data_IF_978250640378
#
_entry.id   IF_978250640378
#
_cell.length_a   1.000
_cell.length_b   1.000
_cell.length_c   1.000
_cell.angle_alpha   90.00
_cell.angle_beta   90.00
_cell.angle_gamma   90.00
#
_symmetry.space_group_name_H-M   'P 1'
#
loop_
_entity.id
_entity.type
_entity.pdbx_description
1 polymer ?
#
# COMPACT_ATOMS: atom_id res chain seq x y z
N UNK A 1 37.87 -6.19 7.69
CA UNK A 1 37.64 -6.51 6.39
C UNK A 1 36.03 -5.85 6.00
N UNK A 2 35.36 -6.61 6.70
CA UNK A 2 33.59 -6.49 6.88
C UNK A 2 33.58 -4.66 7.85
N UNK A 3 33.31 -5.12 8.22
CA UNK A 3 33.36 -3.78 9.69
C UNK A 3 33.84 -2.39 8.51
N UNK A 4 35.00 -2.16 8.13
CA UNK A 4 35.29 -1.19 7.52
C UNK A 4 34.56 -1.10 5.92
N UNK A 5 34.13 -1.83 5.26
CA UNK A 5 33.63 -1.71 3.83
C UNK A 5 31.90 -1.04 4.48
N UNK A 6 31.51 -1.96 5.29
CA UNK A 6 30.38 -1.30 6.53
C UNK A 6 30.22 0.06 6.61
N UNK A 7 31.43 0.61 7.45
CA UNK A 7 31.16 1.61 7.66
C UNK A 7 31.57 2.50 6.29
N UNK A 8 32.58 2.52 5.72
CA UNK A 8 32.66 3.30 4.21
C UNK A 8 31.49 3.63 3.51
N UNK A 9 30.43 2.24 3.65
CA UNK A 9 28.83 2.20 3.23
C UNK A 9 28.14 2.99 3.55
N UNK A 10 28.13 2.99 5.11
CA UNK A 10 27.33 4.23 5.79
C UNK A 10 27.46 5.40 5.78
N UNK A 11 28.94 6.17 5.76
CA UNK A 11 29.46 6.96 5.62
C UNK A 11 28.78 7.40 4.00
N UNK A 12 28.97 6.73 3.10
CA UNK A 12 28.77 7.11 1.77
C UNK A 12 27.13 7.31 2.01
N UNK A 13 26.23 6.34 2.38
CA UNK A 13 24.88 6.48 2.40
C UNK A 13 24.58 7.51 2.96
N UNK A 14 24.99 8.35 4.63
CA UNK A 14 24.72 9.73 5.02
C UNK A 14 25.51 10.85 4.38
N UNK A 15 26.13 10.71 3.43
CA UNK A 15 26.57 12.21 2.67
C UNK A 15 25.55 12.08 1.81
N UNK A 16 24.58 11.09 1.14
CA UNK A 16 23.96 11.26 -0.21
C UNK A 16 22.66 11.06 0.59
N UNK A 17 22.78 11.28 1.64
CA UNK A 17 21.52 12.17 2.57
C UNK A 17 20.09 10.54 2.59
N UNK A 18 20.36 9.20 2.40
CA UNK A 18 19.96 8.01 2.01
C UNK A 18 19.83 7.40 3.65
N UNK A 19 18.91 6.41 3.85
CA UNK A 19 18.92 5.91 5.22
C UNK A 19 18.34 4.08 5.16
N UNK A 20 18.70 3.60 3.84
CA UNK A 20 18.64 1.83 3.76
C UNK A 20 20.01 1.55 3.18
N UNK A 21 20.67 0.49 3.25
CA UNK A 21 21.43 -0.18 2.36
C UNK A 21 20.69 -0.66 0.98
N UNK A 22 21.55 -1.26 0.00
CA UNK A 22 21.46 -2.29 -0.66
C UNK A 22 20.68 -1.15 -1.96
N UNK A 23 20.80 0.01 -2.08
CA UNK A 23 19.89 0.84 -2.98
C UNK A 23 20.86 1.30 -4.10
N UNK A 24 20.16 1.76 -5.45
CA UNK A 24 21.02 1.90 -6.63
C UNK A 24 20.66 3.37 -6.50
N UNK A 25 21.40 4.29 -6.58
CA UNK A 25 21.59 6.29 -7.09
C UNK A 25 22.39 5.91 -8.36
N UNK A 26 21.25 6.68 -9.18
CA UNK A 26 21.41 7.49 -10.70
C UNK A 26 20.90 9.13 -11.18
N UNK A 27 21.51 10.09 -11.16
CA UNK A 27 21.26 11.41 -11.75
C UNK A 27 20.06 12.07 -10.94
N UNK A 28 20.79 11.96 -9.04
CA UNK A 28 20.06 12.77 -8.21
C UNK A 28 19.13 11.81 -7.69
N UNK A 29 18.54 10.48 -8.22
CA UNK A 29 17.87 10.00 -7.83
C UNK A 29 18.10 8.72 -7.56
N UNK A 30 17.56 7.85 -5.80
CA UNK A 30 17.99 6.56 -5.26
C UNK A 30 16.73 5.74 -5.98
N UNK A 31 16.94 4.63 -5.93
CA UNK A 31 15.78 3.44 -6.09
C UNK A 31 16.14 1.87 -5.40
N UNK A 32 14.99 1.72 -4.96
CA UNK A 32 15.05 0.88 -4.15
C UNK A 32 15.21 -0.62 -4.35
N UNK A 33 16.20 -0.91 -4.44
CA UNK A 33 16.72 -2.58 -5.11
C UNK A 33 16.27 -2.89 -6.10
N UNK A 34 15.72 -4.13 -6.27
CA UNK A 34 15.45 -4.95 -6.96
C UNK A 34 14.08 -4.19 -7.74
N UNK A 35 13.21 -3.89 -7.01
CA UNK A 35 12.17 -3.53 -6.87
C UNK A 35 11.71 -2.00 -7.64
N UNK A 36 12.74 -1.33 -8.15
CA UNK A 36 12.87 -0.17 -8.42
C UNK A 36 13.80 -0.03 -9.71
N UNK A 37 14.13 -1.36 -10.36
CA UNK A 37 15.36 -1.25 -11.40
C UNK A 37 14.42 -1.06 -12.99
N UNK A 38 13.44 -1.83 -13.40
CA UNK A 38 12.75 -1.30 -14.03
C UNK A 38 12.14 0.37 -14.04
N UNK A 39 12.48 1.03 -13.23
CA UNK A 39 12.39 2.61 -13.08
C UNK A 39 13.59 3.23 -13.45
N UNK A 40 14.76 2.82 -12.88
CA UNK A 40 16.21 2.87 -13.58
C UNK A 40 16.55 2.52 -14.65
N UNK A 41 16.06 1.36 -15.58
CA UNK A 41 16.18 0.84 -16.90
C UNK A 41 15.42 1.88 -17.60
N UNK A 42 14.31 2.41 -17.25
CA UNK A 42 13.51 3.21 -18.46
C UNK A 42 13.76 4.36 -18.34
N UNK A 43 14.70 5.06 -17.49
CA UNK A 43 14.92 6.33 -17.20
C UNK A 43 16.49 6.53 -18.39
N UNK A 44 17.23 5.45 -18.09
CA UNK A 44 18.40 5.28 -19.05
C UNK A 44 18.20 4.89 -20.19
N UNK A 45 16.94 4.46 -20.73
CA UNK A 45 16.35 4.14 -21.89
C UNK A 45 16.41 5.39 -22.34
N UNK A 46 15.24 6.69 -21.51
CA UNK A 46 15.13 7.53 -22.15
C UNK A 46 16.63 8.51 -22.45
N UNK A 47 17.29 7.95 -21.57
CA UNK A 47 18.21 9.74 -21.85
C UNK A 47 19.63 8.66 -23.24
N UNK A 48 18.47 7.95 -23.62
CA UNK A 48 19.87 7.32 -24.87
C UNK A 48 21.20 6.51 -24.20
N UNK A 49 21.17 6.17 -22.63
CA UNK A 49 22.00 5.20 -22.43
C UNK A 49 22.05 3.62 -22.61
N UNK A 50 20.57 3.26 -23.17
CA UNK A 50 20.30 1.87 -23.76
C UNK A 50 21.31 1.85 -24.91
N UNK A 51 21.48 1.00 -25.23
CA UNK A 51 22.57 0.88 -26.63
C UNK A 51 21.91 -0.65 -27.30
N UNK A 52 20.86 -1.14 -26.98
CA UNK A 52 20.22 -2.40 -27.15
C UNK A 52 18.43 -1.98 -26.69
N UNK A 53 18.16 -0.84 -27.46
CA UNK A 53 16.81 -0.33 -27.27
C UNK A 53 15.18 -1.37 -27.62
N UNK A 54 15.99 -2.61 -28.63
CA UNK A 54 15.21 -3.82 -29.09
C UNK A 54 14.85 -4.63 -28.10
N UNK A 55 15.94 -4.76 -27.07
CA UNK A 55 15.43 -5.89 -25.81
C UNK A 55 14.20 -5.36 -25.15
N UNK A 56 13.46 -6.06 -24.76
CA UNK A 56 12.75 -6.02 -23.43
C UNK A 56 14.11 -5.48 -22.04
N UNK A 57 13.25 -5.23 -21.29
CA UNK A 57 14.20 -4.68 -19.83
C UNK A 57 14.96 -6.12 -19.29
N UNK A 58 15.33 -5.71 -18.66
CA UNK A 58 16.20 -6.86 -18.01
C UNK A 58 15.49 -6.80 -16.62
N UNK A 59 14.73 -6.16 -15.84
CA UNK A 59 13.95 -6.78 -14.45
C UNK A 59 12.71 -6.20 -14.78
N UNK A 60 12.30 -5.93 -16.01
CA UNK A 60 10.38 -5.80 -15.96
C UNK A 60 9.37 -5.82 -14.57
N UNK A 61 8.38 -5.05 -14.55
CA UNK A 61 7.85 -5.44 -13.20
C UNK A 61 6.86 -6.99 -13.59
N UNK A 62 7.05 -7.34 -12.94
CA UNK A 62 5.92 -8.77 -13.94
C UNK A 62 4.52 -7.98 -13.61
N UNK A 63 3.89 -8.57 -14.85
CA UNK A 63 2.66 -8.45 -15.08
C UNK A 63 1.67 -8.78 -14.36
N UNK A 64 0.29 -8.16 -13.62
CA UNK A 64 -0.90 -8.76 -12.84
C UNK A 64 -1.94 -9.41 -13.66
N UNK A 65 -1.57 -10.84 -14.28
CA UNK A 65 -3.22 -11.53 -14.85
C UNK A 65 -3.69 -12.65 -13.61
N UNK A 66 -5.03 -11.83 -13.84
CA UNK A 66 -5.78 -12.31 -12.69
C UNK A 66 -6.69 -13.98 -13.45
N UNK A 67 -6.99 -14.33 -12.64
CA UNK A 67 -7.63 -16.32 -12.88
C UNK A 67 -8.79 -16.05 -14.04
N UNK A 68 -8.57 -16.82 -14.58
CA UNK A 68 -9.91 -17.01 -16.04
C UNK A 68 -11.38 -16.90 -15.37
N UNK A 69 -11.48 -17.93 -14.42
CA UNK A 69 -12.65 -17.83 -13.18
C UNK A 69 -12.71 -16.77 -12.05
N UNK A 70 -13.59 -15.54 -12.14
CA UNK A 70 -13.88 -14.66 -11.82
C UNK A 70 -14.72 -15.15 -10.22
N UNK A 71 -15.32 -16.27 -10.07
CA UNK A 71 -15.93 -16.48 -9.06
C UNK A 71 -15.38 -16.87 -7.82
N UNK A 72 -14.55 -16.02 -6.98
CA UNK A 72 -13.48 -16.62 -6.13
C UNK A 72 -13.45 -16.49 -4.53
N UNK A 73 -15.09 -16.00 -4.49
CA UNK A 73 -15.41 -15.60 -3.23
C UNK A 73 -15.21 -16.36 -1.97
N UNK A 74 -14.68 -17.85 -2.56
CA UNK A 74 -13.94 -18.73 -1.39
C UNK A 74 -12.50 -18.03 -0.55
N UNK A 75 -12.24 -17.81 -1.65
CA UNK A 75 -10.73 -17.00 -1.00
C UNK A 75 -10.94 -15.34 -0.20
N UNK A 76 -10.48 -15.40 0.33
CA UNK A 76 -10.57 -13.87 1.03
C UNK A 76 -9.16 -13.58 1.19
N UNK A 77 -8.85 -12.14 0.16
CA UNK A 77 -7.71 -10.78 0.33
C UNK A 77 -7.85 -10.05 1.45
N UNK A 78 -7.17 -10.17 2.82
CA UNK A 78 -6.96 -9.62 3.70
C UNK A 78 -6.17 -8.24 3.33
N UNK A 79 -6.15 -7.00 3.29
CA UNK A 79 -5.64 -5.56 3.06
C UNK A 79 -5.23 -5.04 4.22
N UNK A 80 -4.12 -4.97 4.65
CA UNK A 80 -3.28 -4.13 5.34
C UNK A 80 -3.22 -3.07 5.19
N UNK A 81 -3.79 -2.12 5.68
CA UNK A 81 -3.34 -0.63 5.26
C UNK A 81 -3.79 0.74 6.27
N UNK A 82 -2.84 2.06 5.88
CA UNK A 82 -2.33 3.10 6.90
C UNK A 82 -3.07 4.15 6.21
N UNK A 83 -3.73 4.74 6.94
CA UNK A 83 -3.99 5.95 6.41
C UNK A 83 -3.28 7.45 5.78
N UNK A 84 -2.15 7.10 6.74
CA UNK A 84 -0.65 8.04 6.56
C UNK A 84 0.34 7.28 5.60
N UNK A 85 0.11 6.43 5.21
CA UNK A 85 1.28 5.30 3.95
C UNK A 85 0.62 6.15 2.84
N UNK A 86 1.77 6.56 2.01
CA UNK A 86 1.97 6.97 0.44
C UNK A 86 1.65 5.57 -0.25
N UNK A 87 2.34 5.23 0.07
CA UNK A 87 2.10 3.06 -0.53
C UNK A 87 0.93 2.57 -0.39
N UNK A 88 0.31 3.08 0.48
CA UNK A 88 -1.18 2.59 0.78
C UNK A 88 -1.50 3.64 0.07
N UNK A 89 -1.59 4.57 0.03
CA UNK A 89 -2.38 5.24 -1.37
C UNK A 89 -1.91 5.07 -2.54
N UNK A 90 -0.86 4.57 -3.00
CA UNK A 90 -0.72 3.98 -4.15
C UNK A 90 -1.95 2.98 -4.37
N UNK A 91 -1.95 1.61 -3.76
CA UNK A 91 -2.08 0.48 -3.87
C UNK A 91 -3.53 0.42 -3.46
N UNK A 92 -3.93 1.12 -2.55
CA UNK A 92 -5.92 1.05 -1.89
C UNK A 92 -6.88 0.88 -3.13
N UNK A 93 -7.40 1.60 -4.03
CA UNK A 93 -8.03 1.56 -4.93
C UNK A 93 -7.96 0.64 -5.77
N UNK A 94 -6.50 -0.21 -6.44
CA UNK A 94 -6.41 -0.69 -7.32
C UNK A 94 -6.37 -2.32 -6.51
N UNK A 95 -6.45 -2.45 -5.44
CA UNK A 95 -6.61 -3.69 -4.95
C UNK A 95 -7.38 -3.95 -4.87
N UNK A 96 -8.66 -3.08 -4.13
CA UNK A 96 -10.06 -3.11 -3.96
C UNK A 96 -11.06 -3.44 -5.43
N UNK A 97 -10.14 -2.83 -6.40
CA UNK A 97 -10.68 -3.10 -8.02
C UNK A 97 -10.07 -4.67 -8.24
N UNK A 98 -8.90 -5.22 -7.95
CA UNK A 98 -8.62 -6.46 -7.80
C UNK A 98 -9.00 -7.39 -7.42
N UNK A 99 -9.70 -7.26 -5.92
CA UNK A 99 -10.39 -8.04 -5.71
C UNK A 99 -12.23 -8.26 -6.09
N UNK A 100 -12.79 -7.19 -6.59
CA UNK A 100 -13.90 -7.48 -7.89
C UNK A 100 -13.10 -7.62 -8.39
N UNK A 101 -12.50 -7.75 -9.37
CA UNK A 101 -12.49 -8.33 -11.08
C UNK A 101 -12.16 -9.74 -10.76
N UNK A 102 -11.34 -9.92 -9.58
CA UNK A 102 -10.70 -11.64 -9.24
C UNK A 102 -11.45 -12.35 -9.00
N UNK A 103 -12.79 -11.80 -8.17
CA UNK A 103 -14.35 -12.10 -7.65
C UNK A 103 -13.83 -12.73 -6.20
N UNK A 104 -12.44 -12.49 -5.73
CA UNK A 104 -12.38 -12.84 -3.69
C UNK A 104 -12.91 -11.99 -3.17
N UNK A 105 -13.01 -12.47 -1.77
CA UNK A 105 -13.34 -11.62 -0.61
C UNK A 105 -12.50 -10.67 -0.18
N UNK A 106 -12.58 -9.48 0.19
CA UNK A 106 -11.40 -8.09 0.62
C UNK A 106 -12.22 -8.11 1.84
N UNK A 107 -11.16 -8.39 2.88
CA UNK A 107 -11.38 -8.22 3.99
C UNK A 107 -10.58 -6.67 4.19
N UNK A 108 -10.81 -5.66 4.82
CA UNK A 108 -10.25 -4.78 5.11
C UNK A 108 -9.62 -4.65 6.30
N UNK A 109 -8.38 -4.92 6.91
CA UNK A 109 -7.49 -4.95 8.17
C UNK A 109 -6.21 -3.31 7.91
N UNK A 110 -7.25 -2.62 8.80
CA UNK A 110 -7.16 -1.11 9.04
C UNK A 110 -5.78 -0.95 10.05
N UNK A 111 -4.62 -0.50 10.08
CA UNK A 111 -3.85 -0.43 11.00
C UNK A 111 -3.00 1.17 11.37
N UNK A 112 -2.53 1.52 12.32
CA UNK A 112 -2.27 2.79 12.88
C UNK A 112 -0.80 2.55 11.92
N UNK A 113 -0.88 4.25 11.46
CA UNK A 113 0.81 4.27 11.34
C UNK A 113 2.00 4.22 12.03
N UNK A 114 3.26 3.81 11.39
CA UNK A 114 3.81 3.45 11.98
C UNK A 114 4.81 4.44 12.85
N UNK A 115 4.82 5.73 12.42
CA UNK A 115 5.44 7.10 13.12
C UNK A 115 4.44 7.13 14.75
N UNK A 116 3.18 6.45 14.61
CA UNK A 116 2.46 7.00 15.77
C UNK A 116 2.59 5.11 16.72
N UNK A 117 3.36 4.72 16.18
CA UNK A 117 3.66 3.43 17.18
C UNK A 117 5.23 3.55 17.24
N UNK A 118 5.88 4.94 17.72
CA UNK A 118 7.04 4.97 18.14
C UNK A 118 8.60 4.85 17.17
N UNK A 119 8.17 4.71 15.86
CA UNK A 119 9.18 4.12 14.90
C UNK A 119 9.66 6.24 13.99
N UNK A 120 11.11 6.19 14.45
CA UNK A 120 11.26 7.46 14.13
C UNK A 120 11.11 8.02 12.76
N UNK A 121 10.39 8.91 12.17
CA UNK A 121 10.91 9.37 10.63
C UNK A 121 11.18 10.43 10.60
N UNK A 122 12.32 10.45 10.02
CA UNK A 122 13.43 11.32 9.49
C UNK A 122 13.24 12.27 8.60
N UNK A 123 13.28 13.40 8.57
CA UNK A 123 12.87 14.16 7.06
C UNK A 123 13.67 13.42 5.85
N UNK A 124 14.94 13.30 5.93
CA UNK A 124 15.25 12.27 4.50
C UNK A 124 14.44 11.16 4.29
N UNK A 125 14.07 10.43 5.35
CA UNK A 125 13.67 9.03 5.07
C UNK A 125 12.15 9.24 4.59
N UNK A 126 11.15 10.12 4.74
CA UNK A 126 9.68 11.00 4.42
C UNK A 126 10.18 11.11 3.49
N UNK A 127 10.79 12.31 2.88
CA UNK A 127 11.18 13.06 1.63
C UNK A 127 11.52 11.71 0.51
N UNK A 128 12.30 10.73 0.79
CA UNK A 128 12.65 9.96 -0.19
C UNK A 128 11.01 8.71 -0.62
N UNK A 129 10.90 8.32 0.45
CA UNK A 129 9.18 7.58 0.49
C UNK A 129 8.20 8.63 -0.47
N UNK A 130 7.94 9.64 0.14
CA UNK A 130 7.10 10.02 -0.55
C UNK A 130 7.05 10.21 -2.11
N UNK A 131 8.52 10.85 -2.56
CA UNK A 131 8.95 10.90 -3.56
C UNK A 131 9.12 9.47 -4.94
N UNK A 132 9.32 8.16 -3.64
CA UNK A 132 9.16 7.29 -4.89
C UNK A 132 8.00 6.68 -4.33
N UNK A 133 7.14 6.79 -4.23
CA UNK A 133 5.40 6.43 -4.14
C UNK A 133 4.85 7.10 -5.30
N UNK A 134 5.30 8.75 -5.17
CA UNK A 134 5.44 9.33 -6.40
C UNK A 134 5.51 8.91 -7.45
N UNK A 135 6.55 8.43 -7.82
CA UNK A 135 7.01 7.64 -8.92
C UNK A 135 6.22 6.52 -9.29
N UNK A 136 6.23 5.46 -8.56
CA UNK A 136 5.34 4.35 -8.43
C UNK A 136 3.39 4.85 -8.61
N UNK A 137 3.44 5.61 -8.34
CA UNK A 137 2.10 6.25 -8.66
C UNK A 137 1.63 6.52 -10.13
N UNK A 138 2.96 7.19 -10.91
CA UNK A 138 2.83 7.75 -12.14
C UNK A 138 2.88 6.35 -12.87
N UNK A 139 3.68 5.45 -13.03
CA UNK A 139 4.06 3.95 -13.02
C UNK A 139 2.41 3.77 -13.35
N UNK A 140 1.74 3.30 -11.99
CA UNK A 140 0.25 2.94 -12.15
C UNK A 140 -0.57 3.47 -12.35
N UNK A 141 0.02 4.84 -12.91
CA UNK A 141 -1.62 6.16 -13.40
C UNK A 141 -2.21 6.18 -12.51
N UNK A 142 -1.62 6.33 -11.36
CA UNK A 142 -2.84 6.61 -9.86
C UNK A 142 -2.55 7.96 -9.80
N UNK A 143 -3.68 9.02 -9.71
CA UNK A 143 -3.20 10.13 -9.11
C UNK A 143 -2.52 10.47 -7.98
N UNK A 144 -1.56 11.33 -7.79
CA UNK A 144 -0.75 11.64 -6.45
C UNK A 144 -0.32 12.47 -6.48
N UNK A 145 0.09 13.46 -5.62
CA UNK A 145 1.13 14.38 -5.59
C UNK A 145 0.72 15.49 -4.96
N UNK A 146 -0.48 16.14 -5.21
CA UNK A 146 -0.90 16.95 -3.94
C UNK A 146 -1.13 16.49 -3.28
N UNK A 147 -0.42 16.17 -1.97
CA UNK A 147 -0.89 15.60 -1.25
C UNK A 147 -0.47 16.83 0.22
N UNK A 148 -1.35 16.32 1.11
CA UNK A 148 -1.00 16.89 2.28
C UNK A 148 -1.06 16.07 3.61
N UNK A 149 0.08 15.88 4.37
CA UNK A 149 0.38 14.55 4.96
C UNK A 149 -0.74 14.47 6.43
N UNK A 150 -1.36 13.41 6.52
CA UNK A 150 -2.73 13.76 7.27
C UNK A 150 -1.79 13.57 8.90
N UNK A 151 -0.96 13.19 8.89
CA UNK A 151 -0.27 13.14 10.11
C UNK A 151 -0.81 13.15 11.60
N UNK A 152 -0.62 12.28 12.56
CA UNK A 152 -1.47 12.88 14.05
C UNK A 152 -3.23 12.63 14.12
N UNK A 153 -3.63 13.72 14.85
CA UNK A 153 -5.27 13.43 14.76
C UNK A 153 -5.98 13.27 13.63
N UNK A 154 -5.86 13.80 12.18
CA UNK A 154 -6.39 13.71 11.16
C UNK A 154 -7.01 12.16 10.96
N UNK A 155 -6.02 11.41 11.00
CA UNK A 155 -5.97 9.75 11.16
C UNK A 155 -6.36 9.34 11.93
N UNK A 156 -6.35 9.75 13.18
CA UNK A 156 -7.53 9.49 14.34
C UNK A 156 -8.96 9.74 14.60
N UNK A 157 -9.56 10.80 14.01
CA UNK A 157 -10.95 11.11 13.58
C UNK A 157 -11.22 10.41 12.51
N UNK A 158 -10.55 10.18 11.51
CA UNK A 158 -11.12 9.24 10.55
C UNK A 158 -11.15 7.55 10.77
N UNK A 159 -10.10 7.14 11.84
CA UNK A 159 -10.57 5.78 12.36
C UNK A 159 -11.66 5.97 13.38
N UNK A 160 -12.27 6.84 14.06
CA UNK A 160 -13.25 6.86 14.57
C UNK A 160 -14.25 6.96 14.17
N UNK A 161 -14.11 7.18 12.81
CA UNK A 161 -16.03 7.29 11.62
C UNK A 161 -15.36 5.91 11.30
N UNK A 162 -14.66 5.08 11.34
CA UNK A 162 -14.17 3.69 10.73
C UNK A 162 -15.22 2.45 11.35
N UNK A 163 -16.04 2.19 12.15
CA UNK A 163 -16.46 1.18 12.52
C UNK A 163 -18.05 1.59 11.96
N UNK A 164 -18.43 2.50 12.32
CA UNK A 164 -19.58 3.15 11.94
C UNK A 164 -19.94 3.28 10.65
N UNK A 165 -18.63 4.14 9.82
CA UNK A 165 -18.81 3.66 8.14
C UNK A 165 -19.05 1.88 7.64
N UNK A 166 -18.34 0.94 8.83
CA UNK A 166 -18.12 0.04 8.12
C UNK A 166 -19.91 -1.16 8.22
N UNK A 167 -20.11 -0.47 9.47
CA UNK A 167 -21.84 -1.60 9.87
C UNK A 167 -22.57 -0.76 8.55
N UNK A 168 -21.95 0.10 7.64
CA UNK A 168 -23.40 0.80 6.65
C UNK A 168 -22.59 0.47 5.25
N UNK A 169 -21.52 -0.84 5.55
CA UNK A 169 -21.11 -1.07 4.04
C UNK A 169 -20.50 -0.55 3.30
N UNK A 170 -19.12 1.00 4.22
CA UNK A 170 -18.64 1.82 3.34
C UNK A 170 -17.43 1.91 4.15
N UNK A 171 -16.67 1.03 4.91
CA UNK A 171 -15.65 1.42 5.14
C UNK A 171 -14.10 1.54 4.50
N UNK A 172 -14.59 0.65 3.13
CA UNK A 172 -13.54 0.38 2.48
C UNK A 172 -13.57 2.03 1.27
N UNK A 173 -14.75 2.76 0.97
CA UNK A 173 -15.46 4.05 0.60
C UNK A 173 -14.68 4.83 1.87
N UNK A 174 -14.65 5.16 2.65
CA UNK A 174 -14.56 5.59 3.67
C UNK A 174 -12.88 6.26 3.91
N UNK A 175 -11.84 4.80 3.44
CA UNK A 175 -10.47 5.08 3.44
C UNK A 175 -9.58 5.08 2.18
N UNK A 176 -10.54 4.78 1.04
CA UNK A 176 -10.32 5.12 -0.42
C UNK A 176 -10.49 6.78 -0.31
N UNK A 177 -11.64 7.03 -0.06
CA UNK A 177 -11.94 8.58 0.25
C UNK A 177 -10.70 9.65 0.85
N UNK A 178 -10.16 9.15 2.37
CA UNK A 178 -9.69 9.54 2.87
C UNK A 178 -8.15 9.70 2.30
N UNK A 179 -7.41 8.62 2.03
CA UNK A 179 -6.63 8.58 1.11
C UNK A 179 -6.24 9.61 -0.25
N UNK A 180 -7.71 9.12 -1.35
CA UNK A 180 -7.36 10.14 -2.11
C UNK A 180 -7.31 11.57 -1.63
N UNK A 181 -8.00 12.00 -0.77
CA UNK A 181 -8.24 13.60 -0.36
C UNK A 181 -6.65 13.94 -0.28
N UNK A 182 -6.16 12.95 1.06
CA UNK A 182 -4.75 13.44 1.55
C UNK A 182 -4.05 13.06 0.68
N UNK A 183 -3.54 12.15 -0.33
CA UNK A 183 -2.43 12.06 -1.60
C UNK A 183 -2.29 12.64 -2.94
N UNK A 184 -3.87 12.91 -2.95
CA UNK A 184 -4.17 13.23 -4.48
C UNK A 184 -4.73 14.80 -4.85
N UNK A 185 -5.56 15.13 -3.56
CA UNK A 185 -6.56 16.58 -3.48
C UNK A 185 -5.71 17.55 -2.74
N UNK A 186 -4.97 17.31 -1.86
CA UNK A 186 -4.41 18.13 -1.26
C UNK A 186 -4.94 18.73 -0.40
N UNK A 187 -6.12 18.01 0.23
CA UNK A 187 -7.11 18.50 1.46
C UNK A 187 -6.31 17.93 2.62
N UNK A 188 -6.10 19.16 3.24
CA UNK A 188 -6.50 19.54 5.08
C UNK A 188 -6.91 19.12 5.60
N UNK A 189 -6.98 17.20 5.64
CA UNK A 189 -7.84 16.55 6.58
C UNK A 189 -8.03 16.63 7.97
N UNK A 190 -6.97 17.76 8.54
CA UNK A 190 -7.24 17.85 10.37
C UNK A 190 -8.47 18.88 10.69
N UNK A 191 -8.77 19.73 9.42
CA UNK A 191 -9.75 20.64 9.76
C UNK A 191 -11.15 19.90 9.27
N UNK A 192 -12.31 20.40 10.04
CA UNK A 192 -13.94 20.52 9.90
C UNK A 192 -14.22 19.69 8.58
N UNK A 193 -13.72 21.69 8.03
CA UNK A 193 -13.94 20.85 6.14
C UNK A 193 -13.63 19.60 5.22
N UNK A 194 -12.53 19.51 5.84
CA UNK A 194 -11.85 18.60 5.59
C UNK A 194 -12.16 17.06 5.14
N UNK A 195 -12.61 17.02 6.32
CA UNK A 195 -12.76 15.96 6.86
C UNK A 195 -14.58 15.28 6.85
N UNK A 196 -15.50 16.36 6.67
CA UNK A 196 -16.09 16.53 5.73
C UNK A 196 -16.10 15.93 4.46
N UNK A 197 -15.62 16.79 3.52
CA UNK A 197 -15.30 15.94 2.04
C UNK A 197 -14.88 14.78 2.34
N UNK A 198 -14.15 14.49 3.04
CA UNK A 198 -13.92 12.56 2.99
C UNK A 198 -14.63 11.83 3.40
N UNK A 199 -15.87 12.60 4.36
CA UNK A 199 -17.06 11.76 4.61
C UNK A 199 -18.25 11.75 3.48
N UNK A 200 -18.59 12.77 2.68
CA UNK A 200 -19.33 12.69 2.17
C UNK A 200 -18.66 12.79 0.65
N UNK A 201 -17.78 12.23 0.19
CA UNK A 201 -17.06 11.80 -0.68
C UNK A 201 -17.34 10.70 -0.90
N UNK A 202 -16.94 9.78 0.44
CA UNK A 202 -17.60 8.12 0.86
C UNK A 202 -19.00 7.89 0.43
N UNK A 203 -19.87 8.55 0.65
CA UNK A 203 -20.99 7.90 0.32
C UNK A 203 -21.96 8.56 1.46
N UNK A 204 -21.32 8.64 2.94
CA UNK A 204 -21.69 8.34 4.40
C UNK A 204 -22.15 10.05 4.74
N UNK A 205 -23.00 10.56 5.37
CA UNK A 205 -23.76 11.44 5.91
C UNK A 205 -23.15 11.97 7.13
N UNK A 206 -22.96 13.36 6.94
CA UNK A 206 -22.29 14.47 7.44
C UNK A 206 -22.14 14.37 9.04
N UNK A 207 -23.93 14.73 8.97
CA UNK A 207 -24.61 15.07 9.96
C UNK A 207 -24.65 13.77 11.00
N UNK A 208 -25.00 12.49 10.39
CA UNK A 208 -24.61 11.63 11.19
C UNK A 208 -23.55 10.90 11.59
N UNK A 209 -22.41 11.20 10.79
CA UNK A 209 -21.13 11.10 11.61
C UNK A 209 -20.44 11.93 12.52
N UNK A 210 -21.23 13.05 12.95
CA UNK A 210 -20.93 13.60 14.65
C UNK A 210 -21.25 12.92 15.53
N UNK A 211 -22.33 11.80 15.50
CA UNK A 211 -22.22 11.02 16.82
C UNK A 211 -21.29 9.68 16.93
N UNK A 212 -20.56 9.65 15.62
CA UNK A 212 -19.43 8.74 15.89
C UNK A 212 -18.17 9.35 16.19
N UNK A 213 -17.80 10.51 16.12
CA UNK A 213 -16.49 11.58 16.06
C UNK A 213 -15.92 10.55 17.33
N UNK A 214 -16.34 10.28 18.73
CA UNK A 214 -15.67 10.07 19.80
C UNK A 214 -15.33 8.21 19.78
N UNK A 215 -16.10 7.59 19.02
CA UNK A 215 -16.10 6.31 18.99
C UNK A 215 -14.61 5.76 19.45
N UNK A 216 -14.08 5.10 20.10
CA UNK A 216 -12.88 4.51 20.11
C UNK A 216 -12.53 3.17 20.65
N UNK A 217 -13.72 2.18 19.75
CA UNK A 217 -13.92 1.28 19.03
C UNK A 217 -12.67 0.23 18.50
N UNK A 218 -12.61 1.46 17.19
CA UNK A 218 -11.46 1.24 16.25
C UNK A 218 -9.98 0.98 16.84
N UNK A 219 -9.62 1.84 18.27
CA UNK A 219 -8.17 1.11 19.07
C UNK A 219 -8.23 -0.22 18.97
N UNK A 220 -9.01 -0.87 19.61
CA UNK A 220 -9.32 -1.99 19.88
C UNK A 220 -9.33 -3.27 18.50
N UNK A 221 -10.01 -2.73 17.53
CA UNK A 221 -9.72 -3.53 16.18
C UNK A 221 -8.38 -3.41 15.20
N UNK A 222 -8.28 -1.80 15.48
CA UNK A 222 -6.46 -1.54 14.53
C UNK A 222 -5.51 -2.53 15.36
N UNK A 223 -5.35 -2.88 16.46
CA UNK A 223 -4.63 -3.43 17.24
C UNK A 223 -4.05 -4.97 17.02
N UNK A 224 -5.71 -5.23 16.94
CA UNK A 224 -6.15 -6.78 16.62
C UNK A 224 -5.11 -7.02 15.30
N UNK A 225 -6.01 -6.02 14.13
CA UNK A 225 -5.13 -6.41 13.16
C UNK A 225 -3.78 -6.15 12.91
N UNK A 226 -2.87 -4.99 13.84
CA UNK A 226 -1.57 -5.14 13.56
C UNK A 226 -1.15 -6.28 14.03
N UNK A 227 -1.72 -6.88 15.19
CA UNK A 227 -1.07 -8.25 15.93
C UNK A 227 -1.35 -9.30 14.80
N UNK A 228 -2.66 -9.40 14.05
CA UNK A 228 -2.34 -10.48 13.28
C UNK A 228 -1.58 -10.12 12.13
N UNK A 229 -1.14 -8.82 12.29
CA UNK A 229 -0.31 -8.51 11.04
C UNK A 229 1.29 -9.37 11.25
N UNK A 230 1.29 -8.78 12.31
CA UNK A 230 2.80 -9.38 12.98
C UNK A 230 3.04 -10.63 12.73
N UNK A 231 1.98 -11.79 13.66
CA UNK A 231 1.91 -12.99 13.38
C UNK A 231 1.59 -13.54 12.32
N UNK A 232 1.73 -13.34 11.10
CA UNK A 232 1.82 -13.25 9.71
C UNK A 232 3.16 -13.11 9.14
N UNK A 233 4.30 -12.64 10.20
CA UNK A 233 5.65 -12.01 9.81
C UNK A 233 5.57 -10.77 8.84
N UNK A 234 4.95 -10.02 8.68
CA UNK A 234 4.58 -8.61 8.26
C UNK A 234 4.39 -7.44 9.36
N UNK A 235 5.47 -6.94 8.79
CA UNK A 235 5.78 -5.48 9.43
C UNK A 235 5.25 -4.18 9.13
N UNK A 236 5.10 -3.90 8.11
CA UNK A 236 4.85 -2.57 7.71
C UNK A 236 3.41 -2.63 6.70
N UNK A 237 3.02 -1.44 6.16
CA UNK A 237 1.91 -1.53 5.21
C UNK A 237 1.78 -0.74 4.15
N UNK A 238 1.48 -1.14 2.82
CA UNK A 238 0.27 -2.15 2.53
C UNK A 238 1.05 -3.35 2.42
N UNK A 239 0.46 -4.09 3.32
CA UNK A 239 0.26 -5.52 3.02
C UNK A 239 -0.68 -6.28 2.89
N UNK A 240 -0.59 -7.86 2.12
CA UNK A 240 -1.35 -8.54 1.63
C UNK A 240 -1.46 -9.88 2.30
N UNK A 241 -2.72 -10.54 2.60
CA UNK A 241 -2.73 -12.33 2.83
C UNK A 241 -3.16 -12.57 1.88
N UNK A 242 -3.34 -13.93 1.43
CA UNK A 242 -4.90 -14.72 0.43
C UNK A 242 -4.66 -15.44 1.54
N UNK A 243 -6.08 -15.84 2.39
CA UNK A 243 -6.42 -16.79 2.84
C UNK A 243 -7.49 -17.91 1.61
N UNK A 244 -7.01 -18.93 1.55
CA UNK A 244 -7.91 -19.97 0.61
C UNK A 244 -9.34 -20.60 1.52
N UNK A 245 -10.02 -21.35 0.75
CA UNK A 245 -11.56 -21.72 1.24
C UNK A 245 -11.15 -22.42 2.31
N UNK A 246 -10.07 -22.92 3.02
CA UNK A 246 -9.91 -23.66 3.78
C UNK A 246 -9.69 -22.85 5.60
N UNK A 247 -9.67 -21.48 5.17
CA UNK A 247 -9.17 -21.12 6.07
C UNK A 247 -7.36 -20.88 6.28
N UNK A 248 -6.63 -21.06 5.48
CA UNK A 248 -5.32 -21.09 5.08
C UNK A 248 -4.83 -20.09 4.99
N UNK A 249 -3.70 -19.14 5.35
CA UNK A 249 -2.92 -18.29 4.82
C UNK A 249 -1.84 -18.72 3.92
N UNK A 250 -2.47 -19.13 2.30
CA UNK A 250 -1.31 -19.69 1.24
C UNK A 250 -0.33 -18.07 0.72
N UNK A 251 -0.66 -17.16 1.52
CA UNK A 251 0.24 -15.56 0.80
C UNK A 251 0.38 -14.76 1.60
N UNK A 252 1.57 -14.38 2.33
CA UNK A 252 1.93 -13.03 3.22
C UNK A 252 2.69 -12.89 2.49
N UNK A 253 2.45 -11.23 2.29
CA UNK A 253 3.40 -10.65 1.03
C UNK A 253 3.21 -8.69 1.66
N UNK A 254 4.14 -7.98 1.77
CA UNK A 254 4.65 -6.62 2.24
C UNK A 254 5.11 -5.95 0.96
N UNK A 255 4.27 -4.87 0.51
CA UNK A 255 5.13 -3.56 -0.51
C UNK A 255 3.42 -3.41 -1.18
N UNK A 256 3.46 -1.97 -1.63
CA UNK A 256 2.27 -1.63 -2.61
C UNK A 256 2.50 -2.69 -4.43
N UNK A 257 4.07 -3.01 -4.83
CA UNK A 257 4.25 -3.67 -6.25
C UNK A 257 4.62 -5.17 -6.10
N UNK A 258 3.44 -5.46 -5.11
CA UNK A 258 3.52 -7.22 -4.74
C UNK A 258 1.90 -7.74 -5.19
N UNK A 259 1.07 -6.71 -5.82
CA UNK A 259 -0.20 -7.41 -6.79
C UNK A 259 -0.11 -8.30 -7.35
N UNK A 260 1.07 -8.24 -8.41
CA UNK A 260 1.29 -9.32 -9.36
C UNK A 260 1.80 -11.10 -8.64
N UNK A 261 2.08 -10.37 -7.49
CA UNK A 261 2.59 -11.85 -6.78
C UNK A 261 1.49 -12.61 -6.30
N UNK A 262 0.57 -11.66 -5.55
CA UNK A 262 -0.93 -12.12 -5.38
C UNK A 262 -1.66 -12.88 -6.63
N UNK A 263 -1.69 -12.10 -7.61
CA UNK A 263 -2.25 -12.52 -8.33
C UNK A 263 -2.08 -13.93 -9.23
N UNK A 264 -0.34 -14.35 -9.28
CA UNK A 264 0.27 -15.45 -9.61
C UNK A 264 -0.29 -16.91 -8.63
N UNK A 265 -0.02 -16.02 -7.06
CA UNK A 265 -0.80 -17.10 -6.31
C UNK A 265 -1.96 -17.55 -5.91
N UNK A 266 -3.21 -16.74 -6.40
CA UNK A 266 -4.25 -16.82 -6.46
C UNK A 266 -4.91 -17.45 -8.19
N UNK A 267 -4.02 -17.10 -8.94
CA UNK A 267 -4.02 -18.22 -10.23
C UNK A 267 -3.97 -19.76 -10.08
N UNK A 268 -2.73 -19.78 -9.57
CA UNK A 268 -1.93 -21.41 -8.84
C UNK A 268 -3.29 -22.21 -8.05
N UNK A 269 -3.75 -21.17 -7.14
CA UNK A 269 -4.56 -22.08 -6.15
C UNK A 269 -6.24 -22.30 -7.06
N UNK A 270 -6.68 -21.19 -7.62
CA UNK A 270 -7.67 -21.39 -7.98
C UNK A 270 -7.53 -22.53 -9.37
N UNK A 271 -6.34 -22.86 -10.27
CA UNK A 271 -6.10 -23.74 -11.20
C UNK A 271 -6.48 -25.66 -9.94
N UNK A 272 -5.45 -25.27 -9.13
CA UNK A 272 -5.59 -26.84 -7.84
C UNK A 272 -6.66 -26.96 -8.10
N UNK A 273 -7.81 -26.04 -7.58
CA UNK A 273 -9.13 -26.88 -7.17
C UNK A 273 -10.14 -27.35 -8.34
N UNK A 274 -9.61 -26.69 -9.57
CA UNK A 274 -10.33 -27.07 -10.43
C UNK A 274 -10.03 -28.17 -11.16
N UNK A 275 -8.85 -28.77 -10.83
CA UNK A 275 -8.42 -30.38 -11.10
C UNK A 275 -8.26 -31.13 -9.93
N UNK A 276 -8.65 -30.38 -8.76
CA UNK A 276 -9.02 -31.81 -7.58
C UNK A 276 -10.67 -31.78 -7.75
N UNK A 277 -11.45 -30.94 -8.31
CA UNK A 277 -12.92 -31.35 -8.52
C UNK A 277 -13.23 -31.84 -9.55
N UNK A 278 -12.25 -32.39 -10.42
CA UNK A 278 -12.34 -33.62 -11.87
C UNK A 278 -11.99 -34.44 -11.42
N UNK A 279 -11.65 -35.23 -10.08
CA UNK A 279 -11.09 -36.23 -9.58
C UNK A 279 -11.65 -36.61 -8.54
#
# INVERSE_FOLDING_TARGET
>A
HADAAVDAGNQVRHEMKHYSGAMFYYGGEWYWGADRLYLLEQRLAALGADRYSERDLIAPRPSITLPQKRDNKAFTLELYASLRSPYSAVVFDRVVAFAREAGVTLSLRPVLPMVMRGVPATRAKGMYIFMDAAREAHKAGVPYGNFYDPIGDPVRKCYALYPWAASQGKGVELLSSFLRHAFALGVNTSTESGLKKVVEAAGLDWVAAQAHRQDTTWEALLEENRLAMYQAGLWGVPSFRLIDPKGEAVLAVWGQDRLWLLAQKLCERVNQELQGSKA
#
